data_IF_718520418465
#
_entry.id   IF_718520418465
#
_cell.length_a   1.000
_cell.length_b   1.000
_cell.length_c   1.000
_cell.angle_alpha   90.00
_cell.angle_beta   90.00
_cell.angle_gamma   90.00
#
_symmetry.space_group_name_H-M   'P 1'
#
loop_
_entity.id
_entity.type
_entity.pdbx_description
1 polymer ?
#
# COMPACT_ATOMS: atom_id res chain seq x y z
N UNK A 1 2.88 22.89 -3.55
CA UNK A 1 1.88 22.48 -2.26
C UNK A 1 2.49 20.94 -1.59
N UNK A 2 1.46 20.74 -0.55
CA UNK A 2 2.77 19.64 0.25
C UNK A 2 2.27 18.35 0.07
N UNK A 3 2.73 17.50 -0.58
CA UNK A 3 2.40 15.91 -0.47
C UNK A 3 3.04 15.24 0.64
N UNK A 4 1.87 14.72 1.34
CA UNK A 4 2.72 14.38 2.47
C UNK A 4 2.67 12.90 2.13
N UNK A 5 3.29 11.92 3.24
CA UNK A 5 3.91 10.70 2.93
C UNK A 5 2.40 9.92 2.38
N UNK A 6 1.19 9.88 2.95
CA UNK A 6 0.35 8.74 2.74
C UNK A 6 0.19 8.08 1.31
N UNK A 7 0.24 8.98 0.37
CA UNK A 7 0.26 9.27 -1.15
C UNK A 7 0.88 8.62 -1.62
N UNK A 8 2.15 8.81 -1.08
CA UNK A 8 4.19 8.45 -1.31
C UNK A 8 3.84 7.18 -1.25
N UNK A 9 3.66 6.43 -0.14
CA UNK A 9 3.39 5.10 0.48
C UNK A 9 2.80 4.71 -0.28
N UNK A 10 1.68 4.84 -0.84
CA UNK A 10 0.15 4.09 -1.46
C UNK A 10 0.95 3.92 -2.89
N UNK A 11 1.09 4.68 -3.72
CA UNK A 11 1.97 4.65 -5.12
C UNK A 11 2.84 3.87 -5.23
N UNK A 12 4.00 3.99 -3.88
CA UNK A 12 5.44 2.98 -4.07
C UNK A 12 4.94 1.83 -3.79
N UNK A 13 4.12 1.24 -2.96
CA UNK A 13 3.63 -0.33 -2.53
C UNK A 13 2.62 -0.28 -3.67
N UNK A 14 2.07 0.26 -4.73
CA UNK A 14 1.33 0.04 -5.86
C UNK A 14 2.32 -0.49 -6.73
N UNK A 15 3.19 0.43 -7.22
CA UNK A 15 4.56 -0.40 -8.01
C UNK A 15 5.43 -1.14 -7.84
N UNK A 16 5.52 -1.81 -6.44
CA UNK A 16 6.07 -2.76 -5.62
C UNK A 16 5.19 -3.83 -6.05
N UNK A 17 3.97 -3.77 -6.09
CA UNK A 17 2.60 -5.11 -6.51
C UNK A 17 2.99 -5.31 -7.72
N UNK A 18 3.13 -4.33 -8.63
CA UNK A 18 2.88 -4.28 -9.99
C UNK A 18 4.61 -5.34 -10.28
N UNK A 19 5.61 -4.96 -9.60
CA UNK A 19 6.86 -5.70 -9.92
C UNK A 19 6.91 -6.97 -9.35
N UNK A 20 5.83 -7.41 -8.47
CA UNK A 20 5.81 -8.91 -7.79
C UNK A 20 4.78 -9.36 -8.97
N UNK A 21 4.17 -8.75 -9.88
CA UNK A 21 3.35 -9.55 -10.76
C UNK A 21 1.73 -9.39 -10.44
N UNK A 22 1.60 -8.81 -9.75
CA UNK A 22 -0.07 -8.30 -8.95
C UNK A 22 -0.36 -7.24 -10.57
N UNK A 23 -2.03 -7.72 -10.90
CA UNK A 23 -2.66 -6.95 -12.19
C UNK A 23 -2.88 -5.21 -11.49
N UNK A 24 -2.87 -4.07 -12.24
CA UNK A 24 -3.11 -3.10 -11.97
C UNK A 24 -3.75 -2.98 -10.85
N UNK A 25 -5.63 -3.18 -10.71
CA UNK A 25 -6.86 -3.10 -9.80
C UNK A 25 -6.30 -3.70 -8.61
N UNK A 26 -5.30 -4.68 -8.44
CA UNK A 26 -4.92 -5.09 -7.08
C UNK A 26 -3.83 -4.89 -6.75
N UNK A 27 -2.72 -4.16 -7.40
CA UNK A 27 -1.62 -3.45 -7.32
C UNK A 27 -2.59 -2.11 -6.46
N UNK A 28 -2.77 -1.56 -7.45
CA UNK A 28 -3.45 -0.01 -5.91
C UNK A 28 -3.86 -0.26 -5.10
N UNK A 29 -4.74 -1.35 -5.06
CA UNK A 29 -5.41 -1.72 -3.46
C UNK A 29 -4.36 -2.47 -2.17
N UNK A 30 -3.85 -2.60 -3.15
CA UNK A 30 -2.81 -3.28 -1.96
C UNK A 30 -1.48 -2.00 -1.73
N UNK A 31 -1.73 -1.01 -2.54
CA UNK A 31 -1.01 0.34 -2.41
C UNK A 31 -1.50 0.80 -1.23
N UNK A 32 -2.83 1.59 -1.39
CA UNK A 32 -3.66 1.85 -0.63
C UNK A 32 -3.87 1.24 1.14
N UNK A 33 -3.79 -0.17 0.47
CA UNK A 33 -4.46 -0.65 2.32
C UNK A 33 -2.79 -0.77 2.70
N UNK A 34 -1.74 -0.67 2.18
CA UNK A 34 -0.46 -0.64 2.92
C UNK A 34 -0.04 0.40 3.69
N UNK A 35 -0.45 1.22 3.19
CA UNK A 35 0.03 2.97 3.42
C UNK A 35 -1.15 3.14 4.33
N UNK A 36 -2.57 2.49 4.21
CA UNK A 36 -3.22 2.67 5.54
C UNK A 36 -2.64 2.25 6.70
N UNK A 37 -1.79 0.45 6.48
CA UNK A 37 -1.06 -0.12 7.46
C UNK A 37 -0.23 0.50 8.28
N UNK A 38 0.40 1.25 7.20
CA UNK A 38 1.37 2.46 8.01
C UNK A 38 1.33 3.43 8.92
N UNK A 39 -0.05 3.82 8.64
CA UNK A 39 -0.42 4.92 9.37
C UNK A 39 -1.28 4.64 10.49
N UNK A 40 -1.97 3.40 10.82
CA UNK A 40 -2.51 2.69 12.15
C UNK A 40 -1.61 2.06 12.44
N UNK A 41 -0.82 1.27 11.90
CA UNK A 41 -0.14 0.08 12.85
C UNK A 41 1.13 0.29 12.86
N UNK A 42 1.77 1.67 12.57
CA UNK A 42 3.36 2.06 12.76
C UNK A 42 4.17 1.10 14.14
N UNK A 43 3.32 0.94 15.21
CA UNK A 43 3.27 0.72 16.91
C UNK A 43 2.85 -0.85 17.21
N UNK A 44 1.90 -1.23 16.16
CA UNK A 44 1.45 -2.58 16.45
C UNK A 44 1.90 -3.97 15.82
N UNK A 45 2.50 -4.80 16.43
CA UNK A 45 3.01 -6.28 16.19
C UNK A 45 2.64 -6.80 15.30
N UNK A 46 2.47 -6.82 14.24
CA UNK A 46 1.68 -8.12 13.17
C UNK A 46 1.06 -9.25 13.71
N UNK A 47 1.38 -9.50 14.98
CA UNK A 47 0.68 -10.80 15.58
C UNK A 47 -1.20 -10.03 16.46
N UNK A 48 -0.85 -9.35 16.52
CA UNK A 48 -1.74 -8.32 17.25
C UNK A 48 -2.92 -7.56 16.48
N UNK A 49 -2.35 -7.41 15.24
CA UNK A 49 -3.18 -6.24 14.00
C UNK A 49 -4.12 -7.69 13.59
N UNK A 50 -3.62 -8.78 13.26
CA UNK A 50 -4.47 -9.93 12.81
C UNK A 50 -5.21 -10.53 14.01
N UNK A 51 -4.91 -10.46 14.99
CA UNK A 51 -5.55 -10.65 16.49
C UNK A 51 -6.96 -10.03 16.33
N UNK A 52 -7.10 -9.04 15.90
CA UNK A 52 -7.96 -7.58 15.96
C UNK A 52 -8.62 -7.51 14.43
N UNK A 53 -8.18 -7.95 13.24
CA UNK A 53 -8.71 -8.48 11.92
C UNK A 53 -9.72 -9.74 12.09
N UNK A 54 -9.06 -10.78 12.56
CA UNK A 54 -10.01 -11.87 12.96
C UNK A 54 -11.42 -11.49 14.24
N UNK A 55 -10.90 -10.59 15.12
CA UNK A 55 -11.48 -10.15 16.80
C UNK A 55 -12.82 -9.47 15.40
N UNK A 56 -12.88 -8.70 14.21
CA UNK A 56 -13.65 -7.67 13.96
C UNK A 56 -14.64 -8.82 13.07
N UNK A 57 -13.76 -9.42 11.88
CA UNK A 57 -14.72 -10.46 11.18
C UNK A 57 -15.88 -11.33 12.27
N UNK A 58 -14.88 -11.98 13.36
CA UNK A 58 -16.08 -12.88 13.91
C UNK A 58 -17.29 -11.78 14.90
N UNK A 59 -16.80 -11.42 15.66
CA UNK A 59 -18.02 -10.32 16.77
C UNK A 59 -18.32 -9.28 16.05
N UNK A 60 -18.24 -8.42 15.02
CA UNK A 60 -18.74 -7.47 14.50
C UNK A 60 -19.39 -7.64 12.59
N UNK A 61 -18.85 -8.72 12.08
CA UNK A 61 -19.33 -8.74 10.51
C UNK A 61 -19.93 -9.98 11.09
N UNK A 62 -20.10 -11.40 11.89
CA UNK A 62 -20.55 -12.26 12.23
C UNK A 62 -19.94 -12.89 11.33
N UNK A 63 -18.93 -13.25 11.06
CA UNK A 63 -18.19 -14.10 9.87
C UNK A 63 -17.72 -14.73 10.11
N UNK A 64 -17.11 -16.29 9.98
CA UNK A 64 -16.36 -17.48 10.22
C UNK A 64 -14.62 -16.59 9.69
N UNK A 65 -13.68 -16.63 10.86
CA UNK A 65 -12.44 -16.33 10.99
C UNK A 65 -11.62 -16.84 9.64
N UNK A 66 -11.98 -17.80 8.51
CA UNK A 66 -11.91 -18.50 7.67
C UNK A 66 -12.06 -17.57 6.40
N UNK A 67 -13.11 -17.12 6.32
CA UNK A 67 -13.41 -15.89 5.30
C UNK A 67 -11.95 -14.83 5.36
N UNK A 68 -11.15 -14.69 5.88
CA UNK A 68 -9.99 -14.24 6.22
C UNK A 68 -8.62 -15.18 5.22
N UNK A 69 -8.20 -14.69 4.21
CA UNK A 69 -7.28 -15.43 3.81
C UNK A 69 -5.91 -14.56 3.93
N UNK A 70 -5.27 -15.32 4.49
CA UNK A 70 -3.70 -14.87 5.24
C UNK A 70 -2.75 -14.82 3.88
N UNK A 71 -2.47 -15.79 2.97
CA UNK A 71 -1.78 -16.42 1.92
C UNK A 71 -2.29 -15.42 0.38
N UNK A 72 -2.76 -14.99 0.24
CA UNK A 72 -3.39 -14.01 -0.98
C UNK A 72 -1.97 -12.55 -1.04
N UNK A 73 -2.11 -12.25 0.32
CA UNK A 73 -0.71 -10.90 0.38
C UNK A 73 -0.33 -11.19 1.48
N UNK A 74 0.16 -12.06 1.49
CA UNK A 74 1.43 -12.20 2.50
C UNK A 74 2.52 -12.03 2.27
N UNK A 75 3.22 -11.82 1.70
CA UNK A 75 4.24 -10.85 1.41
C UNK A 75 4.43 -9.15 1.76
N UNK A 76 2.68 -9.16 1.49
CA UNK A 76 2.87 -7.45 2.32
C UNK A 76 2.24 -7.67 3.89
N UNK A 77 2.27 -8.73 4.01
CA UNK A 77 1.82 -9.24 5.50
C UNK A 77 0.31 -8.40 5.95
N UNK A 78 -0.87 -8.55 5.36
CA UNK A 78 -2.17 -8.57 4.65
C UNK A 78 -3.05 -9.56 4.68
N UNK A 79 -4.16 -9.41 5.02
CA UNK A 79 -4.87 -10.45 5.37
C UNK A 79 -5.47 -10.39 3.75
N UNK A 80 -6.52 -10.50 3.12
CA UNK A 80 -7.40 -10.77 2.18
C UNK A 80 -8.74 -11.15 2.83
N UNK A 81 -10.07 -10.50 2.67
CA UNK A 81 -11.32 -10.43 2.58
C UNK A 81 -12.56 -10.51 1.48
N UNK A 82 -12.10 -11.23 0.99
CA UNK A 82 -13.50 -11.30 0.09
C UNK A 82 -12.49 -11.39 -1.43
N UNK A 83 -10.71 -11.85 -0.84
CA UNK A 83 -9.80 -11.48 -2.31
C UNK A 83 -9.86 -10.08 -2.29
N UNK A 84 -10.05 -9.35 -1.57
CA UNK A 84 -9.28 -7.58 -1.48
C UNK A 84 -8.65 -7.83 -0.05
N UNK A 85 -7.84 -6.86 0.16
CA UNK A 85 -6.82 -6.46 1.17
C UNK A 85 -7.72 -6.13 2.29
N UNK A 86 -7.75 -6.88 3.37
CA UNK A 86 -8.51 -5.84 4.29
C UNK A 86 -7.19 -5.48 5.70
N UNK A 87 -7.68 -4.05 6.11
CA UNK A 87 -6.61 -3.48 6.92
C UNK A 87 -7.91 -2.27 7.60
N UNK A 88 -7.38 -2.38 9.19
CA UNK A 88 -7.92 -1.54 9.73
C UNK A 88 -9.87 -1.44 9.36
N UNK A 89 -10.13 -2.72 9.24
CA UNK A 89 -11.22 -3.30 9.66
C UNK A 89 -12.05 -2.61 8.60
N UNK A 90 -11.94 -2.65 7.13
CA UNK A 90 -12.03 -2.20 6.02
C UNK A 90 -11.30 -2.90 4.90
N UNK A 91 -11.82 -3.42 3.47
CA UNK A 91 -11.07 -3.86 2.34
C UNK A 91 -11.29 -2.90 1.38
N UNK A 92 -10.03 -2.79 1.03
CA UNK A 92 -9.50 -1.81 -0.19
C UNK A 92 -9.71 -2.12 -1.76
N UNK A 93 -9.74 -1.38 -2.52
CA UNK A 93 -9.81 -1.01 -3.71
C UNK A 93 -8.94 -0.27 -4.69
N UNK A 94 -9.02 -0.21 -6.09
CA UNK A 94 -8.63 0.64 -7.06
C UNK A 94 -9.36 1.94 -6.69
N UNK A 95 -10.51 2.12 -6.78
CA UNK A 95 -10.91 3.38 -6.74
C UNK A 95 -10.69 4.01 -5.12
N UNK A 96 -10.03 3.44 -3.81
CA UNK A 96 -9.49 3.60 -3.03
C UNK A 96 -8.10 4.40 -2.74
N UNK A 97 -7.55 3.80 -4.19
CA UNK A 97 -6.36 4.67 -4.55
C UNK A 97 -6.29 5.96 -5.17
N UNK A 98 -7.56 5.47 -6.23
CA UNK A 98 -7.72 6.90 -6.99
C UNK A 98 -8.18 8.32 -6.22
N UNK A 99 -9.26 7.65 -5.62
CA UNK A 99 -9.51 8.57 -4.38
C UNK A 99 -7.96 9.48 -3.63
N UNK A 100 -7.18 8.96 -3.04
CA UNK A 100 -6.06 9.26 -1.95
C UNK A 100 -5.48 9.71 -3.12
N UNK A 101 -4.78 9.56 -4.14
CA UNK A 101 -4.00 10.04 -4.89
C UNK A 101 -4.52 10.94 -5.96
N UNK A 102 -5.18 10.81 -6.68
CA UNK A 102 -5.51 11.79 -7.96
C UNK A 102 -6.75 12.57 -8.10
N UNK A 103 -7.68 12.08 -7.37
CA UNK A 103 -9.29 13.23 -6.65
C UNK A 103 -8.76 14.22 -5.85
N UNK A 104 -7.84 13.61 -4.80
CA UNK A 104 -7.05 14.74 -3.71
C UNK A 104 -6.12 15.41 -4.24
N UNK A 105 -5.34 15.46 -5.31
CA UNK A 105 -4.14 16.09 -5.70
C UNK A 105 -4.23 16.66 -6.87
N UNK A 106 -5.76 16.44 -7.75
CA UNK A 106 -5.58 16.57 -8.84
C UNK A 106 -4.58 15.36 -10.01
N UNK A 107 -5.09 15.65 -11.07
CA UNK A 107 -4.40 14.12 -12.36
C UNK A 107 -2.98 14.76 -12.36
N UNK A 108 -2.15 15.88 -12.27
CA UNK A 108 -1.22 16.01 -12.59
C UNK A 108 -0.26 15.74 -11.86
N UNK A 109 -0.38 16.31 -10.29
CA UNK A 109 0.13 15.64 -9.58
C UNK A 109 -0.15 14.28 -8.38
N UNK A 110 -1.18 13.32 -9.06
CA UNK A 110 -1.12 12.16 -8.70
C UNK A 110 -0.24 11.22 -10.16
N UNK A 111 -0.08 11.66 -11.21
CA UNK A 111 1.15 11.27 -11.82
C UNK A 111 2.44 11.98 -11.72
N UNK A 112 2.32 12.56 -11.12
CA UNK A 112 3.85 13.39 -10.65
C UNK A 112 4.11 12.09 -9.46
N UNK A 113 3.78 11.51 -8.59
CA UNK A 113 3.54 11.05 -7.23
C UNK A 113 3.54 9.53 -7.79
N UNK A 114 2.99 9.24 -8.83
CA UNK A 114 3.49 7.81 -9.36
C UNK A 114 4.28 7.32 -10.50
N UNK A 115 4.86 8.56 -10.77
CA UNK A 115 5.97 8.43 -11.98
C UNK A 115 7.57 8.55 -10.51
N UNK A 116 7.22 8.98 -9.45
CA UNK A 116 8.32 9.20 -8.09
C UNK A 116 8.44 7.64 -7.92
N UNK A 117 6.71 7.31 -8.10
CA UNK A 117 7.34 5.93 -7.13
C UNK A 117 7.60 4.83 -7.97
N UNK A 118 7.60 4.95 -9.53
CA UNK A 118 8.12 4.28 -10.28
C UNK A 118 9.36 4.07 -10.62
N UNK A 119 10.06 5.57 -10.38
CA UNK A 119 11.74 5.80 -10.96
C UNK A 119 11.96 4.90 -9.12
N UNK A 120 11.63 4.85 -8.23
CA UNK A 120 12.28 4.34 -7.12
C UNK A 120 12.25 3.13 -7.50
N UNK A 121 11.06 2.33 -7.85
CA UNK A 121 10.83 0.67 -7.73
C UNK A 121 12.00 -0.23 -8.78
N UNK A 122 12.35 0.83 -10.03
CA UNK A 122 13.16 0.43 -11.06
C UNK A 122 14.36 0.02 -10.67
N UNK A 123 15.21 1.16 -9.51
CA UNK A 123 16.09 1.27 -9.07
C UNK A 123 16.59 0.47 -8.14
N UNK A 124 15.28 -0.24 -7.20
CA UNK A 124 15.15 -1.26 -6.25
C UNK A 124 15.48 -2.94 -6.80
N UNK A 125 16.39 -3.54 -5.51
CA UNK A 125 16.85 -4.87 -5.87
C UNK A 125 15.32 -5.66 -5.63
N UNK A 126 15.25 -6.39 -6.91
CA UNK A 126 14.32 -7.56 -6.27
C UNK A 126 14.18 -7.92 -4.80
N UNK A 127 15.60 -8.66 -4.56
CA UNK A 127 15.06 -8.98 -3.15
C UNK A 127 14.71 -7.53 -2.26
N UNK A 128 14.90 -6.29 -2.67
CA UNK A 128 14.36 -5.97 -0.84
C UNK A 128 12.78 -5.87 -1.77
N UNK A 129 12.35 -6.16 -2.52
CA UNK A 129 10.92 -5.98 -3.18
C UNK A 129 9.76 -6.94 -2.38
N UNK A 130 10.77 -8.15 -2.42
CA UNK A 130 10.42 -9.59 -1.57
C UNK A 130 9.91 -9.26 -0.06
N UNK A 131 11.13 -8.16 0.42
CA UNK A 131 11.18 -8.41 1.87
C UNK A 131 10.79 -7.07 2.37
N UNK A 132 9.44 -7.18 3.24
CA UNK A 132 8.95 -5.85 3.52
C UNK A 132 10.17 -4.96 4.83
N UNK A 133 10.60 -5.40 5.37
CA UNK A 133 12.22 -4.38 6.25
C UNK A 133 12.88 -4.35 5.49
N UNK A 134 13.73 -4.96 4.15
CA UNK A 134 14.66 -4.21 3.31
C UNK A 134 13.77 -3.33 2.55
N UNK A 135 12.70 -3.53 1.76
CA UNK A 135 11.77 -2.52 1.21
C UNK A 135 12.01 -0.65 2.41
N UNK A 136 11.51 -1.29 3.27
CA UNK A 136 11.25 -0.17 4.27
C UNK A 136 12.43 1.08 4.23
N UNK A 137 13.65 -0.18 4.36
CA UNK A 137 14.61 0.35 4.85
C UNK A 137 15.47 1.44 3.49
N UNK A 138 15.57 0.62 2.52
CA UNK A 138 16.44 0.51 1.42
C UNK A 138 15.88 1.33 0.83
N UNK A 139 14.55 1.22 0.25
CA UNK A 139 13.64 2.15 -1.18
C UNK A 139 12.43 2.83 -0.13
N UNK A 140 11.68 3.15 0.71
CA UNK A 140 10.69 4.01 1.90
C UNK A 140 11.77 4.99 1.93
N UNK A 141 12.39 4.35 3.29
CA UNK A 141 12.70 5.76 4.47
C UNK A 141 14.02 6.61 3.61
N UNK A 142 14.54 6.82 2.77
CA UNK A 142 15.23 7.79 1.77
C UNK A 142 14.63 8.41 0.89
N UNK A 143 13.68 8.13 0.42
CA UNK A 143 12.66 8.43 -0.71
C UNK A 143 11.41 9.23 0.45
N UNK A 144 11.16 9.00 1.18
CA UNK A 144 9.78 9.57 2.31
C UNK A 144 9.58 10.81 2.46
N UNK A 145 10.63 11.69 2.53
CA UNK A 145 10.31 13.32 2.87
C UNK A 145 11.01 13.83 1.43
N UNK A 146 11.16 13.53 0.33
CA UNK A 146 11.48 14.22 -1.33
C UNK A 146 9.74 14.69 -2.00
N UNK A 147 9.99 15.56 -2.53
CA UNK A 147 8.65 16.42 -2.74
C UNK A 147 8.39 15.84 -4.10
N UNK A 148 7.70 15.00 -4.26
CA UNK A 148 7.06 14.52 -5.97
C UNK A 148 6.84 15.67 -7.03
N UNK A 149 6.44 16.40 -6.36
CA UNK A 149 5.62 17.86 -7.33
C UNK A 149 6.50 18.64 -7.97
N UNK A 150 8.10 18.45 -7.68
CA UNK A 150 8.95 19.15 -8.36
C UNK A 150 9.40 18.21 -9.48
N UNK A 151 9.28 17.20 -9.64
CA UNK A 151 9.60 15.99 -10.77
C UNK A 151 9.09 16.49 -12.50
N UNK A 152 10.05 17.12 -12.79
CA UNK A 152 9.83 17.83 -14.29
C UNK A 152 9.36 15.99 -15.03
N UNK A 153 8.33 16.31 -15.31
CA UNK A 153 7.36 15.14 -16.33
C UNK A 153 7.30 15.76 -17.58
N UNK A 154 8.72 15.83 -18.30
CA UNK A 154 9.12 15.68 -19.63
C UNK A 154 8.22 15.27 -20.01
N UNK A 155 7.11 16.00 -20.87
CA UNK A 155 6.17 15.70 -22.45
C UNK A 155 5.11 14.57 -22.24
#
# INVERSE_FOLDING_TARGET
MFINRFPKMAALQKYRALALGFDEEMAEAIGIAQATKYAIFKNLSYRRRKEQEVEYITKKLKQAPENLDEKTFAIFKLQAFHGLPFVGNKTYTSEDYKKAVFMKFGEEIGRKIEQWAQTIIASCKNEFLENEQKFFNECWKPHRDEDPSTIDTGQ
#
